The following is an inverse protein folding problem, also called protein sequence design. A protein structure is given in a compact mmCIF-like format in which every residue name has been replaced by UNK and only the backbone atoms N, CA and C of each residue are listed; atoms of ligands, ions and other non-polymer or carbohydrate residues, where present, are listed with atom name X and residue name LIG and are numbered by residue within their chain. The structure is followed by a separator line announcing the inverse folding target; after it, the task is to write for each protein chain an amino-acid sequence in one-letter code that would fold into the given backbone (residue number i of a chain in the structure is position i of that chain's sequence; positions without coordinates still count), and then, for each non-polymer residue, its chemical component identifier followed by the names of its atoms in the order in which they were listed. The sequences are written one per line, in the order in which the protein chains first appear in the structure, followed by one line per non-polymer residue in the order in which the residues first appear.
data_IF_173063619427
#
_entry.id   IF_173063619427
#
_cell.length_a   1.000
_cell.length_b   1.000
_cell.length_c   1.000
_cell.angle_alpha   90.00
_cell.angle_beta   90.00
_cell.angle_gamma   90.00
#
_symmetry.space_group_name_H-M   'P 1'
#
loop_
_entity.id
_entity.type
_entity.pdbx_description
1 polymer ?
#
# COMPACT_ATOMS: atom_id res chain seq x y z
N UNK A 1 1.53 -24.07 -36.22
CA UNK A 1 0.47 -22.59 -35.20
C UNK A 1 0.69 -22.54 -33.83
N UNK A 2 1.32 -21.13 -33.93
CA UNK A 2 1.96 -20.24 -33.55
C UNK A 2 1.63 -19.69 -32.17
N UNK A 3 0.74 -19.59 -31.33
CA UNK A 3 0.01 -18.64 -30.37
C UNK A 3 0.96 -17.54 -29.77
N UNK A 4 0.43 -16.35 -30.53
CA UNK A 4 1.03 -15.18 -29.98
C UNK A 4 0.33 -14.97 -28.46
N UNK A 5 0.85 -15.30 -27.61
CA UNK A 5 0.22 -14.88 -26.17
C UNK A 5 0.57 -13.11 -26.00
N UNK A 6 -0.86 -12.54 -26.30
CA UNK A 6 -0.41 -11.20 -25.68
C UNK A 6 -0.39 -10.91 -24.57
N UNK A 7 0.82 -10.50 -24.09
CA UNK A 7 0.92 -10.37 -22.67
C UNK A 7 -0.23 -9.24 -22.34
N UNK A 8 -1.35 -9.35 -21.38
CA UNK A 8 -1.81 -8.03 -21.12
C UNK A 8 -1.30 -7.80 -20.31
N UNK A 9 -0.62 -6.05 -20.20
CA UNK A 9 -0.34 -5.42 -19.11
C UNK A 9 -1.08 -5.56 -18.10
N UNK A 10 -0.45 -6.48 -17.12
CA UNK A 10 -1.47 -6.53 -15.35
C UNK A 10 -1.80 -5.17 -15.60
N UNK A 11 -2.72 -4.47 -15.32
CA UNK A 11 -2.85 -3.71 -14.38
C UNK A 11 -2.87 -3.77 -12.67
N UNK A 12 -1.76 -3.32 -12.44
CA UNK A 12 -1.02 -3.58 -11.21
C UNK A 12 -2.19 -3.30 -10.26
N UNK A 13 -2.26 -4.32 -9.50
CA UNK A 13 -3.46 -3.98 -8.26
C UNK A 13 -3.20 -2.75 -7.36
N UNK A 14 -4.05 -2.22 -6.85
CA UNK A 14 -4.06 -1.16 -5.53
C UNK A 14 -4.66 -1.58 -4.57
N UNK A 15 -3.62 -0.75 -3.62
CA UNK A 15 -4.18 -0.61 -1.62
C UNK A 15 -4.84 0.71 -1.93
N UNK A 16 -6.11 0.94 -1.70
CA UNK A 16 -6.63 2.12 -0.95
C UNK A 16 -6.77 2.13 0.20
N UNK A 17 -6.42 3.16 1.35
CA UNK A 17 -6.98 3.46 2.21
C UNK A 17 -7.27 4.88 2.87
N UNK A 18 -8.43 4.84 3.40
CA UNK A 18 -9.04 6.36 3.83
C UNK A 18 -7.97 6.92 5.20
N UNK A 19 -7.89 7.96 4.84
CA UNK A 19 -7.24 8.57 6.18
C UNK A 19 -7.38 9.80 6.46
N UNK A 20 -7.40 10.38 7.85
CA UNK A 20 -8.07 11.63 8.67
C UNK A 20 -6.38 11.94 9.88
N UNK A 21 -5.75 12.61 9.53
CA UNK A 21 -4.30 12.96 9.92
C UNK A 21 -4.75 14.44 10.47
N UNK A 22 -3.40 14.84 11.88
CA UNK A 22 -3.05 15.73 12.46
C UNK A 22 -2.20 16.19 11.28
N UNK A 23 -1.44 17.61 11.71
CA UNK A 23 -0.29 17.67 10.84
C UNK A 23 1.29 16.95 10.95
N UNK A 24 0.39 15.83 11.03
CA UNK A 24 1.88 14.65 11.30
C UNK A 24 1.67 14.04 9.64
N UNK A 25 3.34 14.16 9.04
CA UNK A 25 3.20 13.11 7.99
C UNK A 25 4.05 11.77 8.02
N UNK A 26 4.01 11.20 7.15
CA UNK A 26 4.22 9.97 7.39
C UNK A 26 4.10 8.74 6.42
N UNK A 27 4.17 7.60 6.72
CA UNK A 27 4.28 6.26 5.42
C UNK A 27 3.42 4.85 6.29
N UNK A 28 2.75 4.76 5.09
CA UNK A 28 1.76 3.43 5.74
C UNK A 28 2.89 1.95 5.03
N UNK A 29 3.39 1.51 5.18
CA UNK A 29 4.03 0.17 4.50
C UNK A 29 2.95 -1.06 4.41
N UNK A 30 2.97 -1.51 3.90
CA UNK A 30 1.87 -2.79 3.76
C UNK A 30 2.66 -3.67 3.51
N UNK A 31 2.65 -5.15 4.67
CA UNK A 31 3.42 -5.99 4.42
C UNK A 31 2.30 -7.63 4.65
N UNK A 32 2.78 -8.35 3.93
CA UNK A 32 2.08 -9.84 4.53
C UNK A 32 3.10 -10.57 5.24
N UNK A 33 2.44 -11.38 6.12
CA UNK A 33 2.70 -12.44 7.20
C UNK A 33 3.30 -11.70 7.93
N UNK A 34 4.35 -11.11 8.16
CA UNK A 34 5.17 -10.52 8.77
C UNK A 34 5.87 -8.94 8.63
N UNK A 35 6.34 -8.25 9.42
CA UNK A 35 6.82 -6.66 9.23
C UNK A 35 8.20 -7.28 9.49
N UNK A 36 8.86 -8.58 9.66
CA UNK A 36 10.33 -8.64 9.86
C UNK A 36 10.67 -8.78 8.72
N UNK A 37 11.77 -8.20 7.89
CA UNK A 37 12.33 -8.84 6.66
C UNK A 37 12.19 -10.04 5.61
N UNK A 38 12.72 -10.82 7.03
CA UNK A 38 13.50 -12.02 6.97
C UNK A 38 12.27 -13.51 6.96
N UNK A 39 10.59 -12.86 7.29
CA UNK A 39 9.48 -13.40 7.38
C UNK A 39 8.13 -13.02 6.78
N UNK A 40 8.61 -11.85 6.42
CA UNK A 40 7.49 -11.41 5.41
C UNK A 40 8.12 -10.49 4.34
N UNK A 41 6.85 -10.04 3.31
CA UNK A 41 7.24 -9.82 2.02
C UNK A 41 6.58 -8.12 2.58
N UNK A 42 7.38 -6.90 2.48
CA UNK A 42 6.89 -5.81 2.08
C UNK A 42 6.07 -5.76 0.27
N UNK A 43 4.56 -5.34 0.06
CA UNK A 43 4.18 -5.03 -1.10
C UNK A 43 4.09 -4.14 -1.67
N UNK A 44 3.54 -2.96 -0.64
CA UNK A 44 3.54 -1.73 -0.85
C UNK A 44 3.80 -0.40 0.26
N UNK A 45 4.29 0.46 -0.09
CA UNK A 45 4.35 2.29 0.50
C UNK A 45 3.35 2.98 0.26
N UNK A 46 2.32 3.17 1.20
CA UNK A 46 1.49 5.12 0.51
C UNK A 46 2.45 6.02 2.07
N UNK A 47 1.99 6.93 1.18
CA UNK A 47 2.73 8.59 1.46
C UNK A 47 1.48 9.21 2.68
N UNK A 48 1.66 9.55 3.88
CA UNK A 48 0.96 10.32 4.52
C UNK A 48 1.21 11.76 4.37
N UNK A 49 0.62 12.32 3.83
CA UNK A 49 1.18 13.65 3.49
C UNK A 49 0.22 14.82 4.39
N UNK A 50 1.17 15.34 5.36
CA UNK A 50 0.41 16.59 5.73
C UNK A 50 -0.03 17.42 4.78
N UNK A 51 -0.88 18.48 4.77
CA UNK A 51 -1.66 19.36 4.26
C UNK A 51 -1.80 20.75 4.71
N UNK A 52 -1.04 20.32 5.93
CA UNK A 52 -0.50 21.70 6.79
C UNK A 52 -1.74 22.65 7.84
N UNK A 53 -3.03 21.56 7.78
CA UNK A 53 -3.39 21.97 8.82
C UNK A 53 -4.43 20.67 9.71
N UNK A 54 -5.04 20.59 10.90
CA UNK A 54 -5.90 19.46 11.31
C UNK A 54 -6.74 19.10 9.73
N UNK A 55 -6.75 18.27 9.21
CA UNK A 55 -7.54 17.45 8.30
C UNK A 55 -9.15 17.54 9.25
N UNK A 56 -10.00 18.23 8.79
CA UNK A 56 -11.35 17.75 8.73
C UNK A 56 -12.21 16.73 8.46
N UNK A 57 -11.14 16.45 7.19
CA UNK A 57 -12.17 15.77 6.22
C UNK A 57 -11.06 14.54 5.94
N UNK A 58 -11.78 13.12 5.96
CA UNK A 58 -11.25 11.82 5.21
C UNK A 58 -10.47 12.20 3.72
N UNK A 59 -9.57 11.70 3.59
CA UNK A 59 -8.87 11.47 1.79
C UNK A 59 -8.26 10.27 1.25
N UNK A 60 -8.63 9.83 0.30
CA UNK A 60 -7.58 8.64 0.12
C UNK A 60 -6.38 9.03 -0.23
N UNK A 61 -5.91 8.04 0.47
CA UNK A 61 -4.04 7.36 -0.02
C UNK A 61 -4.42 6.15 -1.27
N UNK A 62 -3.53 6.04 -2.02
CA UNK A 62 -3.49 5.20 -3.10
C UNK A 62 -1.91 4.96 -3.15
N UNK A 63 -1.61 3.31 -3.53
CA UNK A 63 -0.35 2.92 -3.69
C UNK A 63 -0.71 1.46 -4.50
N UNK A 64 0.48 1.27 -5.21
CA UNK A 64 -0.07 -0.08 -5.79
C UNK A 64 0.62 -1.01 -5.29
N UNK A 65 0.09 -2.25 -5.11
CA UNK A 65 0.62 -2.84 -4.36
C UNK A 65 0.99 -4.21 -5.56
N UNK A 66 2.21 -4.75 -5.38
CA UNK A 66 2.85 -6.17 -6.17
C UNK A 66 2.74 -7.51 -5.42
N UNK A 67 2.91 -8.27 -6.21
CA UNK A 67 2.76 -9.97 -5.79
C UNK A 67 2.09 -10.40 -4.65
N UNK A 68 0.97 -10.55 -4.91
CA UNK A 68 -0.38 -10.77 -3.69
C UNK A 68 -0.66 -11.54 -4.52
N UNK A 69 -0.79 -12.95 -4.01
CA UNK A 69 -1.55 -14.25 -4.60
C UNK A 69 -2.13 -15.20 -3.03
N UNK A 70 -2.76 -15.70 -3.14
CA UNK A 70 -3.04 -16.91 -2.06
C UNK A 70 -3.61 -16.65 -0.68
N UNK A 71 -3.65 -16.48 -0.04
CA UNK A 71 -4.32 -16.86 1.45
C UNK A 71 -3.76 -16.15 2.81
N UNK A 72 -3.42 -14.68 2.96
CA UNK A 72 -1.90 -14.04 3.86
C UNK A 72 -2.40 -13.59 5.14
N UNK A 73 -1.58 -13.58 6.15
CA UNK A 73 -1.71 -12.32 7.05
C UNK A 73 -1.76 -10.79 6.56
N UNK A 74 -2.27 -10.13 6.47
CA UNK A 74 -2.09 -8.75 5.95
C UNK A 74 -2.07 -7.54 7.58
N UNK A 75 -0.98 -6.84 7.04
CA UNK A 75 -0.11 -5.81 8.26
C UNK A 75 0.16 -4.92 8.03
N UNK A 76 -0.84 -3.53 8.37
CA UNK A 76 -0.66 -2.13 8.18
C UNK A 76 0.87 -1.49 9.23
N UNK A 77 1.71 -1.30 8.87
CA UNK A 77 2.90 -0.59 9.68
C UNK A 77 3.13 0.54 9.46
N UNK A 78 2.60 1.42 10.67
CA UNK A 78 2.33 3.35 10.38
C UNK A 78 3.13 3.92 10.91
N UNK A 79 4.39 4.87 10.34
CA UNK A 79 5.16 5.59 10.56
C UNK A 79 4.87 6.96 10.86
N UNK A 80 4.64 7.67 11.94
CA UNK A 80 4.17 9.26 11.78
C UNK A 80 5.36 9.84 11.95
N UNK A 81 6.08 11.04 11.68
CA UNK A 81 6.93 11.88 12.29
C UNK A 81 6.13 13.46 12.58
#
# INVERSE_FOLDING_TARGET
MTILQTRRKSEKTKFTASIRGNVASGKMEIWIDSTDPARGTKIGTANIVNKGKVETTWHDISTTVDNVTGVHGFILQIHIR
#
